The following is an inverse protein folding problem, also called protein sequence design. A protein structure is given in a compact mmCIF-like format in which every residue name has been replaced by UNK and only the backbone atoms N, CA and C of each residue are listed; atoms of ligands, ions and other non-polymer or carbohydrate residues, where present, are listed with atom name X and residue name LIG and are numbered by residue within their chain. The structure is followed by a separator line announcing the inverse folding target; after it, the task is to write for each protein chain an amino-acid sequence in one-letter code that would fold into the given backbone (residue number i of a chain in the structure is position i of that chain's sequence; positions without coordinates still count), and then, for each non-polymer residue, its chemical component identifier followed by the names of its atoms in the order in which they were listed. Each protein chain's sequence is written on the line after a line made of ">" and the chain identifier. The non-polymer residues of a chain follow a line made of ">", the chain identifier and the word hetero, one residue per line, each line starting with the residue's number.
data_IF_041703894642
#
_entry.id   IF_041703894642
#
_cell.length_a   1.000
_cell.length_b   1.000
_cell.length_c   1.000
_cell.angle_alpha   90.00
_cell.angle_beta   90.00
_cell.angle_gamma   90.00
#
_symmetry.space_group_name_H-M   'P 1'
#
loop_
_entity.id
_entity.type
_entity.pdbx_description
1 polymer ?
#
# COMPACT_ATOMS: atom_id res chain seq x y z
N UNK A 1 16.45 -14.82 0.81
CA UNK A 1 14.53 -14.43 0.51
C UNK A 1 14.45 -13.39 -0.68
N UNK A 2 13.71 -13.71 -1.76
CA UNK A 2 13.87 -12.71 -2.59
C UNK A 2 12.36 -12.81 -3.03
N UNK A 3 11.61 -11.34 -1.35
CA UNK A 3 10.12 -10.91 -1.37
C UNK A 3 10.00 -9.97 -3.01
N UNK A 4 8.76 -10.90 -3.49
CA UNK A 4 8.07 -10.04 -4.97
C UNK A 4 8.01 -8.85 -4.52
N UNK A 5 7.93 -7.62 -5.64
CA UNK A 5 7.54 -6.03 -5.97
C UNK A 5 5.70 -6.17 -4.74
N UNK A 6 4.75 -7.26 -5.16
CA UNK A 6 3.77 -6.84 -4.92
C UNK A 6 4.05 -7.35 -2.87
N UNK A 7 4.49 -8.30 -2.72
CA UNK A 7 4.66 -8.55 -0.63
C UNK A 7 5.39 -7.31 -0.56
N UNK A 8 6.29 -6.73 -1.23
CA UNK A 8 7.23 -5.44 -0.73
C UNK A 8 6.16 -4.24 -0.67
N UNK A 9 5.06 -3.90 -1.78
CA UNK A 9 4.26 -3.04 -1.38
C UNK A 9 2.67 -3.31 -0.72
N UNK A 10 2.92 -4.71 -0.39
CA UNK A 10 1.63 -4.98 0.11
C UNK A 10 1.98 -4.70 1.64
N UNK A 11 2.96 -4.83 2.35
CA UNK A 11 4.22 -5.02 3.83
C UNK A 11 4.19 -3.01 3.97
N UNK A 12 4.60 -2.11 2.69
CA UNK A 12 4.21 -1.10 2.91
C UNK A 12 2.41 -0.19 3.04
N UNK A 13 1.97 -0.75 2.50
CA UNK A 13 0.24 -0.09 2.89
C UNK A 13 0.11 -0.98 4.01
N UNK A 14 0.25 -1.85 4.60
CA UNK A 14 0.15 -2.59 6.22
C UNK A 14 0.43 -1.43 7.11
N UNK A 15 1.57 -1.46 6.96
CA UNK A 15 2.61 -0.18 7.85
C UNK A 15 2.12 1.04 8.30
N UNK A 16 1.73 1.46 6.80
CA UNK A 16 0.98 3.07 6.40
C UNK A 16 -0.16 2.69 7.09
N UNK A 17 -1.14 1.82 6.86
CA UNK A 17 -2.38 1.86 8.00
C UNK A 17 -2.07 1.41 9.13
N UNK A 18 -1.19 0.77 9.72
CA UNK A 18 -0.78 0.51 11.09
C UNK A 18 -0.29 1.84 11.97
N UNK A 19 0.14 2.41 11.04
CA UNK A 19 0.43 3.75 11.55
C UNK A 19 -0.76 5.24 11.79
N UNK A 20 -1.68 5.03 10.46
CA UNK A 20 -2.95 6.39 10.12
C UNK A 20 -4.10 5.46 10.97
N UNK A 21 -3.99 4.60 12.23
CA UNK A 21 -5.41 4.11 12.66
C UNK A 21 -6.45 4.67 13.26
N UNK A 22 -6.04 6.36 12.86
CA UNK A 22 -7.44 7.55 13.81
C UNK A 22 -8.10 8.02 12.83
N UNK A 23 -7.73 7.34 11.48
CA UNK A 23 -8.18 8.11 10.16
C UNK A 23 -8.19 7.06 8.98
N UNK A 24 -9.76 6.96 8.30
CA UNK A 24 -9.71 6.85 6.76
C UNK A 24 -8.61 7.27 5.94
N UNK A 25 -7.80 6.29 5.44
CA UNK A 25 -6.34 6.25 4.35
C UNK A 25 -6.85 5.55 2.86
N UNK A 26 -6.79 6.34 2.34
CA UNK A 26 -6.93 6.43 0.92
C UNK A 26 -6.22 5.95 -0.10
N UNK A 27 -6.64 5.05 -1.61
CA UNK A 27 -5.52 4.42 -2.22
C UNK A 27 -4.23 5.50 -2.42
N UNK A 28 -5.51 6.96 -2.90
CA UNK A 28 -4.89 7.87 -4.02
C UNK A 28 -3.20 8.70 -2.54
N UNK A 29 -3.74 8.53 -1.49
CA UNK A 29 -2.89 8.96 -0.42
C UNK A 29 -1.73 8.45 -0.26
N UNK A 30 -1.99 6.76 -0.33
CA UNK A 30 -0.79 6.19 0.37
C UNK A 30 0.27 5.68 -1.20
N UNK A 31 -0.71 5.68 -2.50
CA UNK A 31 0.12 6.07 -3.93
C UNK A 31 0.87 7.07 -3.96
N UNK A 32 0.86 8.40 -4.04
CA UNK A 32 1.24 9.67 -3.52
C UNK A 32 2.32 9.34 -2.69
N UNK A 33 2.13 8.66 -1.58
CA UNK A 33 3.14 8.83 -0.38
C UNK A 33 4.69 7.52 -0.68
N UNK A 34 3.83 6.45 -1.62
CA UNK A 34 5.35 5.55 -1.76
C UNK A 34 5.29 5.71 -3.71
N UNK A 35 5.44 6.86 -3.98
CA UNK A 35 5.03 7.21 -5.51
C UNK A 35 4.93 5.93 -6.32
N UNK A 36 3.45 4.81 -6.24
CA UNK A 36 2.85 3.79 -6.88
C UNK A 36 1.85 4.52 -7.54
N UNK A 37 1.87 4.18 -9.16
CA UNK A 37 0.43 4.43 -9.83
C UNK A 37 -0.53 3.74 -8.56
N UNK A 38 -1.90 4.88 -8.91
CA UNK A 38 -3.14 3.94 -8.14
C UNK A 38 -3.62 2.86 -8.43
N UNK A 39 -3.92 2.40 -9.88
CA UNK A 39 -3.99 1.37 -10.43
C UNK A 39 -3.02 0.33 -10.14
N UNK A 40 -1.80 0.68 -9.81
CA UNK A 40 -0.86 -0.76 -9.43
C UNK A 40 -1.11 -0.90 -7.89
N UNK A 41 -1.24 -0.10 -6.68
CA UNK A 41 -1.77 -0.42 -5.86
C UNK A 41 -2.83 -0.89 -5.50
N UNK A 42 -3.85 -0.61 -6.07
CA UNK A 42 -5.34 -1.05 -5.89
C UNK A 42 -4.99 -2.85 -6.35
N UNK A 43 -4.59 -2.88 -7.32
CA UNK A 43 -4.10 -4.31 -7.47
C UNK A 43 -3.77 -4.74 -6.44
N UNK A 44 -2.32 -4.51 -5.59
CA UNK A 44 -1.78 -4.90 -4.42
C UNK A 44 -2.40 -4.94 -3.17
N UNK A 45 -3.41 -4.16 -3.02
CA UNK A 45 -4.28 -3.71 -2.21
C UNK A 45 -6.04 -4.65 -2.44
N UNK A 46 -6.01 -5.19 -3.38
CA UNK A 46 -7.18 -6.09 -3.37
C UNK A 46 -6.64 -7.53 -3.21
N UNK A 47 -5.90 -7.91 -3.07
CA UNK A 47 -5.15 -9.38 -2.60
C UNK A 47 -4.65 -9.29 -0.93
N UNK A 48 -5.01 -8.39 0.01
CA UNK A 48 -4.67 -8.52 0.82
C UNK A 48 -6.04 -8.66 1.83
#
# INVERSE_FOLDING_TARGET
>A
MRLDKHTDYALRVLMFLAANTDRLSTIAEIAGRFEISEAHLMKVVYRL
#
